data_IF_580470479270
#
_entry.id   IF_580470479270
#
_cell.length_a   1.000
_cell.length_b   1.000
_cell.length_c   1.000
_cell.angle_alpha   90.00
_cell.angle_beta   90.00
_cell.angle_gamma   90.00
#
_symmetry.space_group_name_H-M   'P 1'
#
loop_
_entity.id
_entity.type
_entity.pdbx_description
1 polymer ?
#
# COMPACT_ATOMS: atom_id res chain seq x y z
N UNK A 1 -9.94 -26.87 -46.12
CA UNK A 1 -8.35 -27.57 -45.41
C UNK A 1 -8.24 -28.71 -45.53
N UNK A 2 -7.39 -29.12 -45.79
CA UNK A 2 -6.27 -30.63 -45.73
C UNK A 2 -6.66 -31.38 -44.54
N UNK A 3 -6.67 -32.35 -44.20
CA UNK A 3 -6.80 -33.13 -43.21
C UNK A 3 -5.43 -33.01 -42.55
N UNK A 4 -4.56 -32.59 -43.45
CA UNK A 4 -3.29 -32.41 -43.21
C UNK A 4 -2.90 -31.14 -42.04
N UNK A 5 -3.15 -30.48 -42.92
CA UNK A 5 -3.20 -28.49 -41.94
C UNK A 5 -4.25 -28.47 -40.83
N UNK A 6 -5.14 -29.26 -40.56
CA UNK A 6 -6.15 -29.31 -39.44
C UNK A 6 -5.03 -30.29 -38.60
N UNK A 7 -4.62 -31.06 -38.89
CA UNK A 7 -3.41 -31.52 -37.80
C UNK A 7 -2.31 -30.50 -37.44
N UNK A 8 -1.62 -30.22 -38.30
CA UNK A 8 -0.83 -29.37 -38.50
C UNK A 8 -0.85 -28.31 -37.21
N UNK A 9 -1.62 -27.83 -37.64
CA UNK A 9 -2.43 -26.93 -37.22
C UNK A 9 -2.61 -27.14 -35.48
N UNK A 10 -3.21 -28.23 -35.37
CA UNK A 10 -3.47 -28.91 -33.55
C UNK A 10 -2.37 -29.10 -32.55
N UNK A 11 -1.40 -29.76 -33.66
CA UNK A 11 0.23 -30.00 -33.18
C UNK A 11 1.06 -28.99 -32.45
N UNK A 12 0.82 -27.36 -33.99
CA UNK A 12 1.10 -26.25 -33.01
C UNK A 12 0.48 -25.65 -32.59
N UNK A 13 -1.08 -26.07 -31.73
CA UNK A 13 -1.37 -25.40 -30.79
C UNK A 13 -1.50 -25.93 -29.25
N UNK A 14 -1.02 -27.36 -29.34
CA UNK A 14 -0.93 -28.05 -28.52
C UNK A 14 0.85 -27.86 -28.11
N UNK A 15 1.80 -27.63 -28.79
CA UNK A 15 3.31 -27.16 -28.42
C UNK A 15 3.30 -25.66 -28.06
N UNK A 16 2.11 -24.64 -28.39
CA UNK A 16 1.93 -23.48 -28.07
C UNK A 16 1.29 -23.39 -26.56
N UNK A 17 0.65 -24.29 -26.55
CA UNK A 17 -0.04 -24.62 -25.02
C UNK A 17 1.02 -25.51 -23.84
N UNK A 18 2.15 -25.75 -24.68
CA UNK A 18 2.38 -27.01 -23.62
C UNK A 18 1.51 -28.42 -23.14
N UNK A 19 0.69 -28.35 -23.86
CA UNK A 19 0.29 -29.87 -23.70
C UNK A 19 0.25 -31.02 -25.23
N UNK A 20 1.74 -31.28 -25.38
CA UNK A 20 2.22 -32.19 -26.40
C UNK A 20 1.46 -33.40 -26.22
N UNK A 21 1.25 -34.13 -25.32
CA UNK A 21 0.77 -35.42 -25.39
C UNK A 21 -0.56 -35.61 -26.26
N UNK A 22 -1.34 -34.27 -25.41
CA UNK A 22 -2.65 -34.54 -26.09
C UNK A 22 -2.85 -34.30 -27.80
N UNK A 23 -2.06 -34.05 -28.81
CA UNK A 23 -2.04 -34.39 -29.99
C UNK A 23 -1.70 -35.48 -30.36
N UNK A 24 -0.62 -36.40 -29.83
CA UNK A 24 -0.45 -37.77 -29.93
C UNK A 24 -1.75 -38.80 -29.92
N UNK A 25 -2.69 -38.51 -29.13
CA UNK A 25 -3.55 -39.18 -28.83
C UNK A 25 -4.80 -39.02 -30.33
N UNK A 26 -4.38 -38.49 -31.49
CA UNK A 26 -4.49 -38.49 -32.14
C UNK A 26 -3.67 -38.96 -33.54
N UNK A 27 -2.72 -39.13 -33.47
CA UNK A 27 -2.30 -40.09 -34.21
C UNK A 27 -2.21 -41.36 -35.13
N UNK A 28 -2.98 -41.29 -36.47
CA UNK A 28 -3.09 -42.06 -36.77
C UNK A 28 -2.21 -41.69 -38.28
N UNK A 29 -1.88 -43.21 -38.68
CA UNK A 29 -1.13 -43.23 -40.07
C UNK A 29 -0.62 -42.31 -41.01
N UNK A 30 0.38 -41.47 -41.04
CA UNK A 30 -0.15 -39.92 -41.88
C UNK A 30 -0.34 -40.15 -43.57
N UNK A 31 -0.65 -41.90 -44.04
CA UNK A 31 -1.41 -41.77 -45.05
C UNK A 31 -2.89 -42.09 -45.09
N UNK A 32 -3.43 -42.20 -43.50
CA UNK A 32 -4.75 -42.87 -43.50
C UNK A 32 -5.86 -41.59 -43.36
N UNK A 33 -6.71 -41.68 -44.30
CA UNK A 33 -7.76 -40.42 -44.24
C UNK A 33 -8.65 -40.55 -43.09
N UNK A 34 -8.77 -39.29 -42.34
CA UNK A 34 -10.11 -39.33 -41.38
C UNK A 34 -11.20 -39.29 -41.73
N UNK A 35 -12.15 -40.00 -40.69
CA UNK A 35 -13.74 -40.24 -41.00
C UNK A 35 -14.18 -38.87 -40.72
N UNK A 36 -14.95 -38.53 -41.27
CA UNK A 36 -15.72 -37.36 -41.19
C UNK A 36 -16.02 -36.99 -39.73
N UNK A 37 -16.70 -38.15 -38.84
CA UNK A 37 -16.77 -37.85 -37.14
C UNK A 37 -15.31 -37.19 -36.61
N UNK A 38 -13.98 -38.14 -37.17
CA UNK A 38 -12.89 -37.57 -36.81
C UNK A 38 -12.67 -36.42 -36.58
N UNK A 39 -13.09 -35.77 -37.98
CA UNK A 39 -12.32 -34.56 -38.24
C UNK A 39 -13.38 -33.55 -37.49
N UNK A 40 -14.38 -33.81 -37.24
CA UNK A 40 -15.56 -33.19 -36.52
C UNK A 40 -14.67 -32.87 -35.13
N UNK A 41 -14.68 -33.78 -34.95
CA UNK A 41 -13.69 -33.84 -33.34
C UNK A 41 -12.43 -33.19 -33.56
N UNK A 42 -11.51 -33.29 -34.14
CA UNK A 42 -9.84 -32.48 -34.41
C UNK A 42 -10.37 -31.04 -34.54
N UNK A 43 -11.56 -30.47 -35.84
CA UNK A 43 -12.17 -29.37 -35.58
C UNK A 43 -12.29 -28.77 -34.37
N UNK A 44 -13.18 -29.06 -33.56
CA UNK A 44 -13.47 -28.83 -31.99
C UNK A 44 -12.43 -28.63 -31.21
N UNK A 45 -11.74 -29.99 -31.94
CA UNK A 45 -10.28 -29.69 -30.28
C UNK A 45 -9.70 -28.52 -31.11
N UNK A 46 -9.28 -28.22 -32.07
CA UNK A 46 -8.60 -26.98 -32.87
C UNK A 46 -9.59 -25.53 -32.19
N UNK A 47 -10.58 -25.69 -32.25
CA UNK A 47 -11.38 -24.23 -31.57
C UNK A 47 -11.14 -24.62 -29.82
N UNK A 48 -11.45 -25.50 -29.25
CA UNK A 48 -10.90 -25.25 -27.97
C UNK A 48 -9.58 -24.74 -27.66
N UNK A 49 -8.63 -24.89 -28.20
CA UNK A 49 -6.94 -24.92 -28.13
C UNK A 49 -7.07 -23.66 -28.37
N UNK A 50 -7.40 -23.02 -29.24
CA UNK A 50 -7.67 -21.46 -29.96
C UNK A 50 -8.21 -20.55 -29.14
N UNK A 51 -9.29 -21.38 -28.27
CA UNK A 51 -10.00 -20.22 -27.21
C UNK A 51 -9.44 -20.15 -26.11
N UNK A 52 -8.47 -21.09 -25.80
CA UNK A 52 -7.51 -21.28 -24.29
C UNK A 52 -6.36 -20.33 -24.54
N UNK A 53 -5.72 -20.59 -25.78
CA UNK A 53 -4.50 -19.70 -26.00
C UNK A 53 -5.25 -17.74 -26.31
N UNK A 54 -6.23 -17.73 -26.82
CA UNK A 54 -6.88 -16.75 -26.91
C UNK A 54 -6.82 -15.59 -25.82
N UNK A 55 -7.52 -16.69 -24.63
CA UNK A 55 -7.63 -16.15 -23.15
C UNK A 55 -5.85 -16.03 -22.39
N UNK A 56 -5.28 -17.05 -22.73
CA UNK A 56 -3.74 -17.01 -22.21
C UNK A 56 -3.09 -15.75 -22.96
N UNK A 57 -3.08 -15.24 -24.08
CA UNK A 57 -2.15 -14.25 -24.81
C UNK A 57 -2.68 -12.80 -23.90
N UNK A 58 -4.21 -12.90 -24.08
CA UNK A 58 -5.18 -11.83 -23.33
C UNK A 58 -4.94 -11.44 -21.87
N UNK A 59 -4.48 -12.63 -21.13
CA UNK A 59 -4.01 -12.18 -19.60
C UNK A 59 -2.43 -11.99 -19.80
N UNK A 60 -1.88 -12.09 -20.30
CA UNK A 60 -0.14 -11.77 -20.36
C UNK A 60 -0.40 -10.22 -21.14
N UNK A 61 -0.94 -9.76 -21.57
CA UNK A 61 -1.03 -8.92 -22.35
C UNK A 61 -1.24 -7.70 -21.17
N UNK A 62 -2.37 -8.07 -20.58
CA UNK A 62 -3.16 -7.12 -19.63
C UNK A 62 -2.19 -6.88 -18.91
N UNK A 63 -1.53 -8.54 -18.21
CA UNK A 63 -0.38 -8.26 -16.98
C UNK A 63 0.51 -6.67 -17.78
N UNK A 64 1.11 -7.04 -19.00
CA UNK A 64 1.88 -6.52 -19.41
C UNK A 64 1.79 -5.13 -19.40
N UNK A 65 0.76 -4.86 -19.43
CA UNK A 65 0.02 -2.60 -19.32
C UNK A 65 -0.06 -2.97 -18.11
N UNK A 66 -0.38 -3.37 -17.03
CA UNK A 66 -0.30 -2.97 -15.85
C UNK A 66 0.74 -2.83 -15.35
N UNK A 67 1.61 -3.34 -15.49
CA UNK A 67 2.85 -3.36 -15.35
C UNK A 67 3.79 -2.21 -16.15
N UNK A 68 3.15 -2.23 -17.10
CA UNK A 68 4.21 -1.06 -18.22
C UNK A 68 3.52 0.68 -17.64
N UNK A 69 1.96 0.45 -17.48
CA UNK A 69 1.38 1.78 -16.95
C UNK A 69 2.15 1.99 -15.32
N UNK A 70 2.53 1.18 -15.04
CA UNK A 70 3.40 1.20 -13.21
C UNK A 70 4.69 1.95 -13.70
N UNK A 71 5.73 1.42 -14.43
CA UNK A 71 6.90 1.74 -15.06
C UNK A 71 6.78 3.22 -15.55
N UNK A 72 5.99 3.53 -16.77
CA UNK A 72 6.64 4.80 -17.23
C UNK A 72 6.45 5.86 -16.50
N UNK A 73 6.21 6.23 -15.50
CA UNK A 73 6.17 7.28 -14.71
C UNK A 73 7.09 7.51 -13.55
N UNK A 74 7.65 6.15 -12.97
CA UNK A 74 8.35 5.88 -12.46
C UNK A 74 10.36 5.41 -12.51
N UNK A 75 11.19 6.87 -11.95
CA UNK A 75 12.44 6.71 -13.13
C UNK A 75 13.54 4.70 -12.48
N UNK A 76 12.87 4.42 -11.45
CA UNK A 76 13.55 3.44 -10.47
C UNK A 76 13.11 2.01 -10.19
N UNK A 77 12.08 1.36 -11.04
CA UNK A 77 11.74 0.41 -9.72
C UNK A 77 11.98 -1.29 -11.00
N UNK A 78 12.21 -0.95 -11.74
CA UNK A 78 12.97 -2.32 -12.80
C UNK A 78 14.49 -2.23 -13.21
N UNK A 79 14.85 -1.28 -12.55
CA UNK A 79 16.45 -0.98 -12.72
C UNK A 79 16.84 -2.27 -12.17
N UNK A 80 16.23 -3.33 -11.05
CA UNK A 80 17.01 -4.65 -11.10
C UNK A 80 16.97 -5.66 -11.71
N UNK A 81 15.21 -6.04 -11.52
CA UNK A 81 14.67 -6.99 -12.23
C UNK A 81 14.83 -7.56 -13.82
N UNK A 82 16.16 -7.83 -14.01
CA UNK A 82 16.03 -8.24 -15.42
C UNK A 82 15.38 -9.08 -16.04
N UNK A 83 14.69 -10.26 -15.00
CA UNK A 83 13.34 -11.09 -15.57
C UNK A 83 12.24 -10.94 -15.52
N UNK A 84 11.65 -9.61 -14.65
CA UNK A 84 10.34 -9.22 -14.80
C UNK A 84 10.41 -8.15 -16.04
N UNK A 85 11.56 -7.46 -16.24
CA UNK A 85 11.75 -6.51 -17.57
C UNK A 85 11.33 -8.15 -19.26
N UNK A 86 12.43 -9.13 -19.38
CA UNK A 86 12.27 -9.84 -20.19
C UNK A 86 10.93 -10.51 -20.40
N UNK A 87 10.22 -10.79 -19.11
CA UNK A 87 8.64 -11.27 -19.23
C UNK A 87 7.74 -10.47 -20.00
N UNK A 88 7.74 -9.02 -19.35
CA UNK A 88 6.85 -8.13 -19.35
C UNK A 88 7.41 -7.63 -21.23
N UNK A 89 8.54 -7.93 -21.42
CA UNK A 89 8.67 -7.76 -23.23
C UNK A 89 8.53 -9.34 -24.05
N UNK A 90 8.02 -10.31 -23.19
CA UNK A 90 7.57 -11.56 -24.42
C UNK A 90 6.37 -11.30 -25.14
N UNK A 91 6.15 -10.96 -26.33
CA UNK A 91 5.59 -11.18 -27.38
C UNK A 91 4.43 -12.60 -27.70
N UNK A 92 3.44 -13.08 -26.46
CA UNK A 92 2.61 -13.60 -26.58
C UNK A 92 1.91 -13.73 -28.13
N UNK A 93 1.73 -12.93 -28.54
CA UNK A 93 1.88 -13.26 -29.99
C UNK A 93 1.98 -13.75 -31.07
N UNK A 94 3.59 -13.69 -30.74
CA UNK A 94 4.51 -14.40 -31.75
C UNK A 94 4.45 -16.18 -31.54
N UNK A 95 3.85 -16.98 -32.90
CA UNK A 95 3.77 -18.47 -32.91
C UNK A 95 4.94 -19.33 -32.33
N UNK A 96 6.21 -18.69 -31.94
CA UNK A 96 7.18 -19.50 -31.46
C UNK A 96 7.46 -19.49 -30.07
N UNK A 97 6.72 -18.59 -29.10
CA UNK A 97 6.74 -18.90 -28.08
C UNK A 97 5.14 -19.71 -27.31
N UNK A 98 5.86 -20.94 -26.71
CA UNK A 98 5.04 -21.25 -25.68
C UNK A 98 4.19 -20.16 -24.64
N UNK A 99 2.82 -20.71 -24.65
CA UNK A 99 2.13 -19.45 -23.35
C UNK A 99 1.96 -21.27 -22.82
N UNK A 100 2.44 -21.62 -21.89
CA UNK A 100 2.13 -23.24 -21.31
C UNK A 100 1.81 -22.86 -20.12
N UNK A 101 0.85 -23.70 -19.05
CA UNK A 101 -0.03 -23.93 -17.69
C UNK A 101 1.73 -23.17 -16.46
N UNK A 102 2.62 -23.87 -16.92
CA UNK A 102 3.72 -23.55 -16.14
C UNK A 102 4.21 -22.33 -16.22
N UNK A 103 4.35 -21.45 -17.60
CA UNK A 103 4.94 -20.34 -18.00
C UNK A 103 3.47 -19.13 -16.95
N UNK A 104 2.56 -19.35 -17.43
CA UNK A 104 1.59 -18.69 -16.95
C UNK A 104 1.35 -18.43 -15.22
N UNK A 105 1.41 -19.81 -14.38
CA UNK A 105 1.55 -20.02 -12.92
C UNK A 105 3.08 -18.82 -12.46
N UNK A 106 4.41 -19.15 -13.48
CA UNK A 106 5.23 -18.38 -13.19
C UNK A 106 4.91 -16.50 -13.34
N UNK A 107 4.12 -16.50 -14.23
CA UNK A 107 4.02 -14.88 -14.62
C UNK A 107 2.99 -14.35 -13.44
N UNK A 108 1.92 -15.33 -12.94
CA UNK A 108 1.34 -14.89 -11.96
C UNK A 108 1.90 -14.74 -10.44
N UNK A 109 2.56 -15.53 -10.32
CA UNK A 109 3.85 -15.71 -8.99
C UNK A 109 4.48 -14.56 -8.57
N UNK A 110 5.30 -14.13 -10.17
CA UNK A 110 5.35 -13.19 -10.06
C UNK A 110 5.08 -11.81 -10.26
N UNK A 111 3.98 -11.70 -10.20
CA UNK A 111 2.80 -10.43 -10.17
C UNK A 111 2.83 -10.29 -8.95
N UNK A 112 2.68 -11.76 -8.34
CA UNK A 112 1.90 -11.29 -6.53
C UNK A 112 2.69 -10.96 -6.19
N UNK A 113 4.36 -11.35 -5.94
CA UNK A 113 5.80 -11.06 -5.53
C UNK A 113 5.22 -9.49 -5.77
N UNK A 114 5.25 -8.59 -7.15
CA UNK A 114 5.65 -7.61 -7.31
C UNK A 114 4.74 -6.86 -6.35
N UNK A 115 3.32 -7.02 -6.34
CA UNK A 115 2.46 -6.37 -5.91
C UNK A 115 2.53 -6.19 -4.64
N UNK A 116 3.05 -7.49 -3.64
CA UNK A 116 3.39 -7.89 -2.36
C UNK A 116 4.39 -6.84 -2.16
N UNK A 117 5.50 -6.71 -3.00
CA UNK A 117 6.61 -5.85 -2.52
C UNK A 117 6.41 -4.38 -2.62
N UNK A 118 5.11 -3.69 -3.23
CA UNK A 118 4.97 -2.48 -3.56
C UNK A 118 4.11 -2.51 -2.25
N UNK A 119 3.56 -2.97 -1.94
CA UNK A 119 2.16 -2.69 -0.62
C UNK A 119 3.12 -2.84 0.86
N UNK A 120 3.81 -3.77 0.93
CA UNK A 120 5.23 -3.14 1.50
C UNK A 120 5.81 -2.20 1.85
N UNK A 121 6.50 -1.80 0.62
CA UNK A 121 6.59 -0.22 0.76
C UNK A 121 5.89 0.83 0.73
N UNK A 122 4.75 0.83 0.56
CA UNK A 122 3.59 1.64 0.72
C UNK A 122 3.11 1.97 2.16
N UNK A 123 2.90 0.47 2.77
CA UNK A 123 2.73 0.48 3.98
C UNK A 123 4.10 1.39 5.03
N UNK A 124 5.11 0.99 4.81
CA UNK A 124 6.12 1.56 5.56
C UNK A 124 6.42 3.21 5.25
N UNK A 125 6.06 3.74 3.86
CA UNK A 125 5.86 5.19 3.99
C UNK A 125 5.05 5.40 4.54
N UNK A 126 3.68 4.48 4.15
CA UNK A 126 2.19 5.23 5.50
C UNK A 126 2.54 5.11 6.65
N UNK A 127 3.33 4.39 7.05
CA UNK A 127 3.70 4.58 8.59
C UNK A 127 4.25 5.72 8.93
N UNK A 128 5.24 5.90 8.60
CA UNK A 128 6.41 7.12 8.63
C UNK A 128 5.81 8.57 7.90
N UNK A 129 4.85 8.48 7.40
CA UNK A 129 3.91 9.91 7.19
C UNK A 129 2.60 9.95 7.98
N UNK A 130 2.37 8.68 8.82
CA UNK A 130 1.12 8.91 9.74
C UNK A 130 2.09 9.25 11.02
N UNK A 131 2.87 8.70 11.40
CA UNK A 131 4.20 9.29 12.39
C UNK A 131 4.65 10.87 12.12
N UNK A 132 4.33 11.34 11.16
CA UNK A 132 4.88 12.43 10.96
C UNK A 132 3.65 13.86 10.99
N UNK A 133 2.34 12.89 10.59
CA UNK A 133 1.06 14.10 10.89
C UNK A 133 0.57 14.16 12.19
N UNK A 134 1.16 12.93 12.99
CA UNK A 134 0.78 13.09 14.65
C UNK A 134 2.03 13.89 15.41
N UNK A 135 3.37 14.20 15.07
CA UNK A 135 4.55 14.80 15.13
C UNK A 135 4.10 16.44 14.87
N UNK A 136 3.73 16.46 14.00
CA UNK A 136 3.26 17.81 13.05
C UNK A 136 1.71 18.70 13.90
N UNK A 137 1.16 17.59 14.26
CA UNK A 137 -0.37 17.86 14.75
C UNK A 137 -1.05 18.28 13.35
N UNK A 138 -0.74 17.53 11.78
CA UNK A 138 -1.84 17.61 10.92
C UNK A 138 -2.90 17.50 11.20
N UNK A 139 -4.43 17.91 10.88
CA UNK A 139 -5.73 17.32 11.20
C UNK A 139 -6.09 16.24 10.13
N UNK A 140 -6.87 15.30 10.51
CA UNK A 140 -7.16 14.07 10.16
C UNK A 140 -7.96 14.91 8.68
N UNK A 141 -8.51 16.12 8.50
CA UNK A 141 -8.97 16.47 7.44
C UNK A 141 -7.73 16.92 6.24
N UNK A 142 -6.78 17.21 6.78
CA UNK A 142 -5.82 17.23 5.48
C UNK A 142 -5.05 15.63 5.54
N UNK A 143 -5.41 14.11 5.87
CA UNK A 143 -5.08 13.01 5.87
C UNK A 143 -5.23 12.78 4.58
N UNK A 144 -5.01 13.51 3.33
CA UNK A 144 -5.74 12.86 2.46
C UNK A 144 -4.91 11.22 1.70
N UNK A 145 -4.06 10.69 2.34
CA UNK A 145 -3.21 9.55 1.54
C UNK A 145 -3.70 8.55 2.04
N UNK A 146 -4.12 7.76 1.31
CA UNK A 146 -5.05 6.15 1.98
C UNK A 146 -4.07 5.36 2.65
N UNK A 147 -4.52 4.22 3.76
CA UNK A 147 -3.73 3.36 4.80
C UNK A 147 -3.51 2.46 3.62
N UNK A 148 -3.56 2.02 2.63
CA UNK A 148 -4.21 0.44 1.73
C UNK A 148 -3.64 1.00 0.28
N UNK A 149 -2.08 -0.23 -0.30
CA UNK A 149 -2.23 0.21 -1.50
C UNK A 149 -2.79 -0.50 -2.28
N UNK A 150 -3.69 0.09 -3.52
CA UNK A 150 -4.02 -0.35 -4.80
C UNK A 150 -3.63 -0.39 -5.69
N UNK A 151 -3.13 -1.56 -6.55
CA UNK A 151 -2.32 -1.49 -7.47
C UNK A 151 -3.08 -1.60 -8.68
N UNK A 152 -4.56 -1.26 -9.06
CA UNK A 152 -5.49 -0.52 -9.89
C UNK A 152 -5.72 0.96 -9.77
N UNK A 153 -5.16 1.66 -8.43
CA UNK A 153 -5.44 3.23 -8.77
C UNK A 153 -3.86 4.17 -8.28
N UNK A 154 -2.56 3.29 -7.47
CA UNK A 154 -1.99 3.50 -7.39
C UNK A 154 -0.67 3.85 -8.16
N UNK A 155 0.23 4.36 -8.21
CA UNK A 155 0.83 4.30 -9.24
C UNK A 155 2.33 4.86 -8.95
N UNK A 156 3.53 4.63 -9.36
CA UNK A 156 4.72 5.20 -9.28
C UNK A 156 4.80 7.10 -8.59
N UNK A 157 4.25 7.85 -8.70
CA UNK A 157 3.74 9.15 -8.64
C UNK A 157 3.20 8.91 -7.48
N UNK A 158 2.35 7.99 -6.82
CA UNK A 158 1.93 8.19 -5.70
C UNK A 158 2.78 7.85 -4.46
N UNK A 159 3.86 7.32 -4.74
CA UNK A 159 5.35 6.78 -4.04
C UNK A 159 5.87 7.73 -3.92
N UNK A 160 5.67 8.78 -4.78
CA UNK A 160 7.11 10.12 -5.14
C UNK A 160 5.90 10.88 -4.54
N UNK A 161 5.05 11.44 -4.30
CA UNK A 161 4.24 12.20 -3.44
C UNK A 161 3.76 11.52 -1.99
N UNK A 162 3.94 10.54 -1.58
CA UNK A 162 4.10 10.44 -0.09
C UNK A 162 5.74 10.89 0.40
N UNK A 163 6.38 10.31 -0.57
CA UNK A 163 7.93 10.68 -0.81
C UNK A 163 8.09 12.29 -0.25
N UNK A 164 7.50 12.68 -1.00
CA UNK A 164 8.13 14.12 -1.12
C UNK A 164 7.33 14.58 0.22
N UNK A 165 6.15 14.75 0.43
CA UNK A 165 5.54 15.05 1.52
C UNK A 165 5.99 14.44 3.12
N UNK A 166 6.41 13.36 2.95
CA UNK A 166 7.78 13.07 4.07
C UNK A 166 8.59 13.77 4.40
N UNK A 167 9.24 14.39 3.27
CA UNK A 167 10.43 15.10 3.52
C UNK A 167 10.29 16.76 3.64
N UNK A 168 8.98 17.50 2.93
CA UNK A 168 7.92 18.28 3.61
C UNK A 168 8.20 18.69 4.94
N UNK A 169 7.27 17.18 5.68
CA UNK A 169 6.94 17.43 7.03
C UNK A 169 8.14 17.03 7.76
N UNK A 170 9.10 16.91 7.39
CA UNK A 170 10.53 16.21 8.44
C UNK A 170 10.54 17.85 8.48
N UNK A 171 11.02 18.25 7.22
CA UNK A 171 11.54 19.40 7.19
C UNK A 171 10.61 20.47 8.22
N UNK A 172 9.30 20.69 8.33
CA UNK A 172 8.92 21.51 8.90
C UNK A 172 8.87 21.12 10.48
N UNK A 173 8.50 19.57 10.13
CA UNK A 173 8.87 19.25 12.14
C UNK A 173 10.18 19.95 12.71
N UNK A 174 11.19 19.61 11.69
CA UNK A 174 12.58 20.44 12.20
C UNK A 174 12.65 21.72 12.61
N UNK A 175 11.98 22.35 11.96
CA UNK A 175 11.84 24.03 12.08
C UNK A 175 10.91 24.47 12.75
N UNK A 176 9.92 24.07 13.91
CA UNK A 176 9.33 23.99 14.31
C UNK A 176 8.80 23.07 15.85
N UNK A 177 10.15 22.83 15.34
CA UNK A 177 10.34 21.23 16.51
C UNK A 177 10.33 21.87 18.31
N UNK A 178 10.96 22.52 18.56
CA UNK A 178 10.58 23.34 20.02
C UNK A 178 8.68 23.57 20.54
N UNK A 179 8.32 23.80 19.19
CA UNK A 179 7.00 24.31 19.90
C UNK A 179 6.35 22.88 19.75
N UNK A 180 6.07 21.96 18.77
CA UNK A 180 5.72 20.84 18.46
C UNK A 180 5.89 19.97 19.60
N UNK A 181 6.92 19.57 20.45
CA UNK A 181 7.61 18.66 21.08
C UNK A 181 6.71 19.42 22.67
N UNK A 182 6.92 20.56 22.49
CA UNK A 182 6.06 21.02 23.78
C UNK A 182 5.07 20.75 23.89
N UNK A 183 4.02 20.85 22.81
CA UNK A 183 2.33 20.47 22.85
C UNK A 183 2.02 19.16 22.96
N UNK A 184 2.88 18.42 22.19
CA UNK A 184 2.48 17.56 22.10
C UNK A 184 2.64 16.06 23.66
N UNK A 185 3.85 17.11 24.69
CA UNK A 185 4.41 16.52 25.70
C UNK A 185 2.75 17.47 26.77
N UNK A 186 2.40 18.46 26.48
CA UNK A 186 0.93 18.96 27.19
C UNK A 186 -0.39 17.83 26.71
N UNK A 187 -0.24 17.31 25.80
CA UNK A 187 -1.53 16.52 24.91
C UNK A 187 -1.19 15.39 26.08
N UNK A 188 0.10 14.73 25.84
CA UNK A 188 0.17 13.25 26.46
C UNK A 188 -0.53 13.53 28.32
N UNK A 189 0.19 14.61 28.71
CA UNK A 189 -0.47 14.85 30.43
C UNK A 189 -1.55 15.18 30.38
N UNK A 190 -2.19 16.24 29.30
CA UNK A 190 -3.78 16.12 29.33
C UNK A 190 -4.27 14.82 29.29
N UNK A 191 -3.97 13.75 28.43
CA UNK A 191 -4.38 12.71 28.02
C UNK A 191 -4.57 11.60 29.24
N UNK A 192 -3.28 11.80 30.15
CA UNK A 192 -3.27 10.90 31.37
C UNK A 192 -3.93 11.48 32.29
N UNK A 193 -4.43 12.86 32.42
CA UNK A 193 -5.50 13.47 33.37
C UNK A 193 -6.78 12.99 32.83
N UNK A 194 -7.17 13.78 31.89
CA UNK A 194 -8.24 12.51 31.16
C UNK A 194 -8.35 10.84 32.09
N UNK A 195 -7.64 10.41 31.22
CA UNK A 195 -8.10 8.91 31.89
C UNK A 195 -8.00 8.63 32.95
N UNK A 196 -7.31 9.33 34.04
CA UNK A 196 -7.66 9.27 35.39
C UNK A 196 -8.84 9.82 36.00
N UNK A 197 -10.01 10.87 35.24
CA UNK A 197 -11.11 11.20 35.50
C UNK A 197 -11.76 10.19 34.77
N UNK A 198 -11.60 9.81 33.93
CA UNK A 198 -12.82 8.98 33.40
C UNK A 198 -12.36 7.33 34.14
N UNK A 199 -11.37 6.65 34.14
CA UNK A 199 -11.18 5.73 35.49
C UNK A 199 -12.14 6.15 36.58
N UNK A 200 -12.40 7.72 37.40
CA UNK A 200 -12.98 7.39 38.51
C UNK A 200 -14.19 7.34 38.29
N UNK A 201 -14.78 7.73 36.98
CA UNK A 201 -16.26 6.70 36.66
C UNK A 201 -16.76 6.02 36.69
N UNK A 202 -15.85 4.76 36.99
CA UNK A 202 -16.07 3.60 36.73
C UNK A 202 -16.36 2.80 38.18
N UNK A 203 -18.01 2.67 38.26
CA UNK A 203 -18.37 1.60 39.91
C UNK A 203 -17.21 0.95 40.62
N UNK A 204 -16.14 -0.06 40.00
CA UNK A 204 -15.33 -0.60 40.67
C UNK A 204 -13.78 0.13 40.96
N UNK A 205 -13.99 1.29 40.84
CA UNK A 205 -12.73 2.18 40.98
C UNK A 205 -12.18 2.07 42.33
N UNK A 206 -13.58 2.25 43.17
CA UNK A 206 -13.29 2.16 44.75
C UNK A 206 -13.33 0.74 45.48
N UNK A 207 -14.05 -0.04 44.82
CA UNK A 207 -13.84 -1.08 45.30
C UNK A 207 -12.57 -2.29 45.13
N UNK A 208 -11.72 -2.34 44.16
CA UNK A 208 -10.19 -2.93 44.12
C UNK A 208 -9.33 -2.56 44.62
N UNK A 209 -9.15 -2.81 45.61
CA UNK A 209 -7.90 -2.41 46.55
C UNK A 209 -6.51 -3.20 46.33
N UNK A 210 -6.44 -3.19 45.09
CA UNK A 210 -5.13 -3.91 44.38
C UNK A 210 -3.89 -2.76 43.64
N UNK A 211 -3.26 -3.16 43.32
CA UNK A 211 -1.71 -1.87 42.60
C UNK A 211 -2.42 -1.32 41.55
N UNK A 212 -3.45 -1.26 40.85
CA UNK A 212 -3.85 -1.19 39.24
C UNK A 212 -5.37 -0.35 39.97
N UNK A 213 -6.19 -0.17 40.90
CA UNK A 213 -6.93 1.04 41.16
C UNK A 213 -6.31 1.68 42.89
N UNK A 214 -4.95 2.30 42.96
CA UNK A 214 -4.48 3.07 44.00
C UNK A 214 -4.99 4.56 43.84
N UNK A 215 -6.16 4.82 44.54
CA UNK A 215 -6.74 5.95 44.41
C UNK A 215 -6.34 7.43 45.46
N UNK A 216 -5.22 6.61 45.91
CA UNK A 216 -4.47 7.88 46.65
C UNK A 216 -3.33 8.19 45.80
N UNK A 217 -2.76 7.19 45.04
CA UNK A 217 -1.37 7.58 43.80
C UNK A 217 -2.25 8.55 42.65
N UNK A 218 -3.35 7.88 42.63
CA UNK A 218 -4.06 8.36 41.27
C UNK A 218 -4.11 10.12 41.93
N UNK A 219 -4.91 9.61 42.85
CA UNK A 219 -5.31 11.69 43.47
C UNK A 219 -4.42 12.03 43.50
N UNK A 220 -2.93 11.73 44.26
CA UNK A 220 -1.73 12.51 43.95
C UNK A 220 -1.52 12.88 42.23
N UNK A 221 -0.97 11.36 41.30
CA UNK A 221 -0.76 12.26 40.17
C UNK A 221 -1.66 13.29 39.19
N UNK A 222 -3.24 13.02 39.84
CA UNK A 222 -3.63 14.23 39.40
C UNK A 222 -3.23 15.79 39.86
N UNK A 223 -3.72 15.40 41.58
CA UNK A 223 -2.65 17.01 41.66
C UNK A 223 -1.61 17.58 40.63
N UNK A 224 -0.62 16.59 41.31
CA UNK A 224 0.28 16.96 40.46
C UNK A 224 0.38 17.50 38.74
N UNK A 225 -0.36 17.16 38.14
CA UNK A 225 -1.04 17.78 36.94
C UNK A 225 -1.42 19.03 36.85
N UNK A 226 -2.42 18.79 37.20
CA UNK A 226 -3.54 19.93 37.48
C UNK A 226 -2.66 20.87 37.90
N UNK A 227 -1.86 21.09 39.45
CA UNK A 227 -1.33 22.26 40.12
C UNK A 227 -0.38 22.59 39.82
N UNK A 228 1.02 21.54 39.01
CA UNK A 228 2.42 21.79 38.65
C UNK A 228 2.41 21.26 37.12
N UNK A 229 2.34 20.16 36.53
CA UNK A 229 2.75 19.67 35.36
C UNK A 229 2.02 20.16 33.96
N UNK A 230 0.62 20.84 34.05
CA UNK A 230 -0.32 20.91 33.26
C UNK A 230 0.18 23.06 32.89
N UNK A 231 0.48 23.36 34.05
CA UNK A 231 0.80 25.15 33.94
C UNK A 231 1.62 25.60 33.37
N UNK A 232 2.74 24.78 33.73
CA UNK A 232 3.85 24.69 33.09
C UNK A 232 4.30 24.20 32.00
N UNK A 233 3.91 23.73 31.50
CA UNK A 233 3.80 23.05 30.12
C UNK A 233 3.38 23.82 29.46
N UNK A 234 1.37 24.60 29.49
CA UNK A 234 1.20 25.92 28.95
C UNK A 234 2.19 27.23 28.90
N UNK A 235 2.53 27.52 29.69
CA UNK A 235 4.00 28.44 30.10
C UNK A 235 4.90 27.94 29.20
N UNK A 236 5.22 26.91 29.22
CA UNK A 236 6.46 26.27 27.98
C UNK A 236 5.88 26.88 26.83
N UNK A 237 4.81 26.33 26.66
CA UNK A 237 4.11 26.07 24.75
C UNK A 237 4.02 27.90 24.60
N UNK A 238 3.81 28.57 25.84
CA UNK A 238 3.23 30.15 24.56
C UNK A 238 4.94 30.45 24.77
N UNK A 239 5.67 30.85 25.80
CA UNK A 239 7.44 31.40 25.64
C UNK A 239 8.04 30.31 24.91
N UNK A 240 7.62 28.94 24.05
CA UNK A 240 8.34 28.45 22.93
C UNK A 240 7.50 28.90 21.37
N UNK A 241 6.57 29.48 21.48
CA UNK A 241 5.78 30.29 20.41
C UNK A 241 5.94 31.43 20.01
N UNK A 242 5.75 32.39 21.46
CA UNK A 242 6.60 33.75 20.96
C UNK A 242 8.23 33.79 20.78
N UNK A 243 9.09 32.97 20.87
CA UNK A 243 10.60 32.96 20.51
C UNK A 243 10.75 32.21 19.16
N UNK A 244 9.60 31.56 18.70
CA UNK A 244 8.78 30.66 17.30
C UNK A 244 9.06 32.35 16.32
N UNK A 245 8.13 32.89 16.78
CA UNK A 245 7.27 33.99 16.40
C UNK A 245 8.14 35.03 16.06
N UNK A 246 9.47 35.25 17.07
CA UNK A 246 10.03 36.45 16.92
C UNK A 246 11.27 36.19 15.76
N UNK A 247 11.67 35.05 15.78
CA UNK A 247 12.12 34.37 14.78
C UNK A 247 11.54 34.09 13.36
N UNK A 248 10.32 34.09 13.31
CA UNK A 248 9.72 33.58 12.27
C UNK A 248 8.10 34.36 11.57
N UNK A 249 8.60 36.11 11.65
CA UNK A 249 7.02 36.31 11.61
C UNK A 249 6.23 36.43 10.44
N UNK A 250 6.61 35.61 9.49
CA UNK A 250 5.60 35.30 8.31
C UNK A 250 5.42 33.80 7.92
N UNK A 251 5.76 32.90 9.28
CA UNK A 251 5.21 31.48 9.34
C UNK A 251 4.25 31.17 11.34
N UNK A 252 3.34 31.30 10.71
CA UNK A 252 2.32 30.96 11.85
C UNK A 252 1.79 29.75 12.01
N UNK A 253 1.98 29.37 12.96
CA UNK A 253 1.97 27.54 13.43
C UNK A 253 0.43 27.27 13.80
N UNK A 254 -0.31 26.63 13.10
CA UNK A 254 -2.12 26.71 13.34
C UNK A 254 -2.05 24.85 13.69
N UNK A 255 -2.67 24.77 14.45
CA UNK A 255 -3.31 23.38 15.17
C UNK A 255 -4.91 23.69 15.52
N UNK A 256 -5.41 22.49 14.75
CA UNK A 256 -7.04 22.46 14.36
C UNK A 256 -7.41 24.18 14.31
N UNK A 257 -6.34 24.68 13.25
CA UNK A 257 -6.82 26.30 13.09
C UNK A 257 -6.78 27.16 14.10
N UNK A 258 -5.98 26.80 15.59
CA UNK A 258 -5.77 27.72 16.16
C UNK A 258 -4.02 27.74 16.32
N UNK A 259 -3.72 29.24 17.39
CA UNK A 259 -2.06 28.65 17.75
C UNK A 259 -2.26 27.83 18.71
N UNK A 260 -1.00 27.16 18.79
CA UNK A 260 -0.30 26.52 19.92
C UNK A 260 -0.88 26.66 21.02
N UNK A 261 -0.62 28.00 21.72
CA UNK A 261 -1.27 28.74 23.21
C UNK A 261 -3.47 28.64 23.13
N UNK A 262 -3.44 28.96 22.03
CA UNK A 262 -5.05 29.36 21.56
C UNK A 262 -6.14 28.12 21.41
N UNK A 263 -5.10 26.35 21.12
CA UNK A 263 -5.46 25.35 20.91
C UNK A 263 -5.61 24.96 22.50
N UNK A 264 -4.66 24.98 23.48
CA UNK A 264 -4.26 24.41 24.84
C UNK A 264 -5.30 25.37 25.30
N UNK A 265 -5.68 26.72 25.48
CA UNK A 265 -6.72 27.45 26.19
C UNK A 265 -8.15 26.52 25.26
N UNK A 266 -8.48 26.44 24.32
CA UNK A 266 -10.06 25.59 24.26
C UNK A 266 -9.99 24.62 24.32
N UNK A 267 -9.05 23.70 24.38
CA UNK A 267 -8.91 21.74 24.83
C UNK A 267 -9.29 22.01 26.89
N UNK A 268 -8.82 23.23 27.13
CA UNK A 268 -9.17 23.57 28.96
C UNK A 268 -10.29 24.14 29.12
N UNK A 269 -10.85 24.66 28.26
CA UNK A 269 -12.05 25.72 28.44
C UNK A 269 -13.24 24.45 28.49
#
# INVERSE_FOLDING_TARGET
MEQKELFDRVEHLSFRLGMEEEAVAFCLDPDELLSDDKVKALDAKRMELEDVLQKRIKKVQKFGKQVDESVVYGDDVLDGDENMKAIMQVDATNEEISVSDSMMDALKDMFVEYVQEREFRWQELYIRIAELWDSCHVADIERMIPPSYDPAKHTDRDFDKLTTEITRLESLYAARKDVFDALTKWKERWAEKIALEEKKKSPEYFQNRGRENNVYLDAKIERTLNDYTLPKLVKTIIHKYEEYCASHPNDEIRVDGFTPPDYVKWVMD
#
